data_IF_150788672445
#
_entry.id   IF_150788672445
#
_cell.length_a   1.000
_cell.length_b   1.000
_cell.length_c   1.000
_cell.angle_alpha   90.00
_cell.angle_beta   90.00
_cell.angle_gamma   90.00
#
_symmetry.space_group_name_H-M   'P 1'
#
loop_
_entity.id
_entity.type
_entity.pdbx_description
1 polymer ?
#
# COMPACT_ATOMS: atom_id res chain seq x y z
N UNK A 1 -21.97 8.64 18.05
CA UNK A 1 -21.12 8.51 16.30
C UNK A 1 -22.08 8.30 15.80
N UNK A 2 -22.64 9.19 14.70
CA UNK A 2 -23.10 9.16 13.59
C UNK A 2 -22.19 8.38 12.56
N UNK A 3 -22.87 7.05 11.74
CA UNK A 3 -22.11 6.33 11.02
C UNK A 3 -21.71 7.45 9.73
N UNK A 4 -20.89 7.78 9.63
CA UNK A 4 -20.31 8.33 8.23
C UNK A 4 -21.08 7.31 7.16
N UNK A 5 -21.83 8.15 5.94
CA UNK A 5 -22.21 7.51 4.90
C UNK A 5 -20.99 7.36 4.16
N UNK A 6 -20.30 6.14 3.16
CA UNK A 6 -19.48 5.65 3.01
C UNK A 6 -20.07 5.32 1.30
N UNK A 7 -19.74 6.53 0.85
CA UNK A 7 -20.15 6.65 -0.34
C UNK A 7 -19.57 5.75 -1.59
N UNK A 8 -18.59 5.17 -1.00
CA UNK A 8 -17.22 4.39 -2.10
C UNK A 8 -18.04 2.56 -1.30
N UNK A 9 -19.26 2.47 -1.01
CA UNK A 9 -19.65 0.70 -0.66
C UNK A 9 -21.00 0.90 -1.29
N UNK A 10 -21.23 -0.29 -1.89
CA UNK A 10 -22.15 -0.96 -2.14
C UNK A 10 -22.99 -1.97 -1.40
N UNK A 11 -24.11 -2.19 -1.17
CA UNK A 11 -24.24 -3.36 -0.53
C UNK A 11 -23.07 -3.08 1.07
N UNK A 12 -22.57 -2.71 2.03
CA UNK A 12 -21.20 -2.82 2.50
C UNK A 12 -19.91 -3.80 2.10
N UNK A 13 -19.78 -3.32 0.70
CA UNK A 13 -19.20 -4.07 -0.40
C UNK A 13 -18.36 -2.66 -0.96
N UNK A 14 -16.73 -2.47 -1.18
CA UNK A 14 -16.24 -1.44 -2.12
C UNK A 14 -16.60 -1.37 -3.52
N UNK A 15 -16.59 -0.47 -4.03
CA UNK A 15 -16.84 -0.29 -5.25
C UNK A 15 -15.91 -0.06 -6.08
N UNK A 16 -15.50 0.13 -7.37
CA UNK A 16 -14.17 0.18 -8.38
C UNK A 16 -13.39 1.88 -7.82
N UNK A 17 -14.51 2.66 -7.10
CA UNK A 17 -14.42 3.89 -7.08
C UNK A 17 -13.45 4.01 -5.82
N UNK A 18 -13.81 3.01 -5.06
CA UNK A 18 -12.66 3.29 -3.67
C UNK A 18 -10.99 3.36 -3.89
N UNK A 19 -10.57 2.91 -5.41
CA UNK A 19 -8.81 3.33 -5.78
C UNK A 19 -8.73 4.29 -5.60
N UNK A 20 -7.67 4.26 -4.58
CA UNK A 20 -6.88 5.62 -4.84
C UNK A 20 -5.55 5.89 -6.08
N UNK A 21 -5.40 4.24 -7.01
CA UNK A 21 -4.24 4.47 -7.59
C UNK A 21 -4.57 5.30 -8.84
N UNK A 22 -6.06 5.82 -9.31
CA UNK A 22 -6.11 6.74 -10.19
C UNK A 22 -5.85 8.25 -9.96
N UNK A 23 -5.95 8.46 -8.59
CA UNK A 23 -6.47 10.10 -7.93
C UNK A 23 -4.45 10.82 -8.69
N UNK A 24 -5.03 11.59 -9.35
CA UNK A 24 -4.40 12.39 -9.40
C UNK A 24 -4.11 14.19 -8.47
N UNK A 25 -2.79 14.49 -8.49
CA UNK A 25 -2.38 15.66 -7.69
C UNK A 25 -2.36 16.38 -8.67
N UNK A 26 -2.94 17.14 -8.78
CA UNK A 26 -2.86 18.43 -9.80
C UNK A 26 -2.13 19.80 -9.65
N UNK A 27 -2.86 20.17 -8.42
CA UNK A 27 -2.05 21.03 -7.52
C UNK A 27 -3.04 21.41 -6.31
N UNK A 28 -2.16 21.69 -5.28
CA UNK A 28 -2.81 21.64 -3.83
C UNK A 28 -2.78 23.55 -3.49
N UNK A 29 -3.61 24.33 -3.57
CA UNK A 29 -3.99 25.84 -3.31
C UNK A 29 -3.21 25.97 -2.00
N UNK A 30 -2.23 27.05 -2.22
CA UNK A 30 -1.31 27.57 -0.74
C UNK A 30 -0.59 26.38 -0.42
N UNK A 31 0.06 25.43 -0.90
CA UNK A 31 1.18 24.30 -0.38
C UNK A 31 1.50 23.97 -2.06
N UNK A 32 3.01 24.06 -1.92
CA UNK A 32 3.87 24.18 -2.99
C UNK A 32 4.21 22.17 -2.90
N UNK A 33 3.58 21.95 -3.91
CA UNK A 33 4.11 20.62 -4.65
C UNK A 33 5.17 20.08 -5.03
N UNK A 34 5.49 19.00 -4.86
CA UNK A 34 6.81 18.57 -5.47
C UNK A 34 7.13 18.19 -6.70
N UNK A 35 7.62 19.03 -7.86
CA UNK A 35 7.68 18.88 -8.97
C UNK A 35 7.42 16.79 -9.79
N UNK A 36 7.84 16.34 -8.86
CA UNK A 36 7.93 14.97 -9.34
C UNK A 36 6.44 14.47 -8.94
N UNK A 37 5.83 15.16 -8.22
CA UNK A 37 4.72 14.82 -7.77
C UNK A 37 3.54 15.56 -8.33
N UNK A 38 3.70 16.39 -8.90
CA UNK A 38 2.56 17.79 -9.39
C UNK A 38 2.10 16.85 -10.92
N UNK A 39 0.63 16.52 -11.49
CA UNK A 39 0.05 15.47 -12.28
C UNK A 39 0.51 14.28 -12.52
N UNK A 40 0.63 13.55 -11.00
CA UNK A 40 1.60 11.90 -10.96
C UNK A 40 0.02 10.97 -10.78
N UNK A 41 -0.09 10.04 -10.57
CA UNK A 41 -1.02 9.71 -10.50
C UNK A 41 -0.76 8.61 -9.14
N UNK A 42 -1.58 8.46 -8.31
CA UNK A 42 -1.20 7.49 -6.68
C UNK A 42 -0.34 6.76 -6.78
N UNK A 43 -0.97 5.60 -8.25
CA UNK A 43 -0.54 4.49 -8.05
C UNK A 43 0.90 4.67 -9.16
N UNK A 44 1.67 5.99 -9.72
CA UNK A 44 3.16 5.98 -9.92
C UNK A 44 3.90 6.60 -8.69
N UNK A 45 3.05 7.26 -7.58
CA UNK A 45 3.64 7.28 -6.90
C UNK A 45 3.96 6.23 -5.08
N UNK A 46 3.15 5.62 -5.65
CA UNK A 46 3.08 4.61 -4.11
C UNK A 46 3.17 3.12 -4.75
N UNK A 47 3.26 3.08 -5.72
CA UNK A 47 3.29 1.79 -6.56
C UNK A 47 5.00 0.82 -5.97
N UNK A 48 5.13 -0.38 -5.42
CA UNK A 48 5.84 -1.79 -5.25
C UNK A 48 7.32 -1.41 -6.35
N UNK A 49 6.79 -0.99 -7.99
CA UNK A 49 8.17 -0.74 -8.59
C UNK A 49 8.45 0.05 -8.63
N UNK A 50 7.81 1.85 -8.45
CA UNK A 50 8.48 2.58 -8.11
C UNK A 50 9.66 2.96 -7.49
N UNK A 51 9.00 1.93 -6.45
CA UNK A 51 9.92 1.73 -5.03
C UNK A 51 11.15 1.16 -5.32
N UNK A 52 10.94 0.13 -5.95
CA UNK A 52 12.08 -0.72 -6.59
C UNK A 52 13.30 -0.11 -7.55
N UNK A 53 12.41 0.68 -8.50
CA UNK A 53 13.43 1.62 -9.19
C UNK A 53 14.04 2.22 -9.10
N UNK A 54 13.62 3.56 -7.97
CA UNK A 54 14.20 4.11 -7.23
C UNK A 54 15.38 3.55 -6.88
N UNK A 55 15.35 2.31 -6.23
CA UNK A 55 16.29 1.48 -4.94
C UNK A 55 17.05 1.09 -5.78
N UNK A 56 17.09 0.75 -7.34
CA UNK A 56 18.10 0.22 -8.24
C UNK A 56 18.83 1.76 -8.83
N UNK A 57 18.56 2.73 -8.97
CA UNK A 57 19.26 4.01 -9.17
C UNK A 57 20.36 4.29 -8.16
N UNK A 58 19.62 4.14 -6.80
CA UNK A 58 20.53 4.78 -5.68
C UNK A 58 21.64 3.43 -5.12
N UNK A 59 21.13 2.53 -5.18
CA UNK A 59 21.75 0.68 -5.83
C UNK A 59 23.68 1.08 -4.86
N UNK A 60 24.13 1.75 -5.68
CA UNK A 60 25.63 1.84 -5.52
C UNK A 60 25.66 2.50 -3.90
N UNK A 61 24.79 3.82 -4.13
CA UNK A 61 25.16 4.60 -2.07
C UNK A 61 24.19 3.76 -1.74
N UNK A 62 23.60 2.62 -1.87
CA UNK A 62 22.98 2.07 -0.44
C UNK A 62 23.35 1.07 -0.26
N UNK A 63 25.01 0.34 -0.96
CA UNK A 63 25.70 -0.72 -0.97
C UNK A 63 25.13 -1.67 -1.39
N UNK A 64 23.91 -2.01 -2.45
CA UNK A 64 23.43 -3.20 -2.75
C UNK A 64 23.99 -3.67 -3.81
N UNK A 65 24.32 -5.18 -3.79
CA UNK A 65 24.67 -5.61 -4.56
C UNK A 65 23.20 -6.55 -5.60
N UNK A 66 23.31 -5.53 -7.04
CA UNK A 66 21.39 -5.87 -7.49
C UNK A 66 21.93 -7.02 -8.36
N UNK A 67 23.19 -8.01 -8.58
CA UNK A 67 23.31 -9.25 -8.91
C UNK A 67 22.56 -10.04 -8.15
N UNK A 68 23.10 -10.00 -7.02
CA UNK A 68 22.69 -11.18 -6.15
C UNK A 68 21.32 -10.62 -5.04
N UNK A 69 20.35 -9.93 -5.95
CA UNK A 69 19.42 -9.09 -4.66
C UNK A 69 17.80 -9.62 -5.95
N UNK A 70 17.10 -10.79 -5.51
CA UNK A 70 15.99 -10.66 -6.47
C UNK A 70 15.10 -8.55 -6.67
N UNK A 71 14.51 -8.23 -7.36
CA UNK A 71 14.30 -7.04 -7.68
C UNK A 71 12.54 -6.97 -5.99
N UNK A 72 12.16 -7.80 -6.02
CA UNK A 72 11.07 -8.31 -4.89
C UNK A 72 11.16 -7.85 -3.45
N UNK A 73 12.79 -8.31 -3.11
CA UNK A 73 13.44 -8.60 -1.89
C UNK A 73 13.67 -6.60 -1.81
N UNK A 74 14.42 -5.40 -2.45
CA UNK A 74 14.62 -4.50 -2.28
C UNK A 74 14.38 -3.59 -0.93
N UNK A 75 12.65 -4.05 -1.17
CA UNK A 75 11.98 -2.99 -0.19
C UNK A 75 12.11 -3.78 1.64
N UNK A 76 12.90 -4.99 1.81
CA UNK A 76 13.42 -5.37 2.71
C UNK A 76 15.07 -4.78 3.04
N UNK A 77 15.45 -4.78 1.77
CA UNK A 77 17.12 -4.37 2.37
C UNK A 77 17.05 -2.80 2.38
N UNK A 78 16.01 -1.83 2.22
CA UNK A 78 15.92 -0.39 1.87
C UNK A 78 15.70 -0.41 3.70
N UNK A 79 14.91 -1.09 4.29
CA UNK A 79 14.29 -1.39 5.90
C UNK A 79 15.66 -1.42 6.75
N UNK A 80 16.22 -2.19 5.87
CA UNK A 80 17.83 -2.76 6.86
C UNK A 80 18.76 -1.48 6.64
N UNK A 81 18.88 -0.83 5.54
CA UNK A 81 19.68 0.45 5.26
C UNK A 81 19.09 1.57 5.98
N UNK A 82 18.14 1.24 6.40
CA UNK A 82 17.44 2.92 7.59
C UNK A 82 18.03 2.69 9.01
N UNK A 83 18.32 1.67 9.23
CA UNK A 83 19.82 0.86 10.49
C UNK A 83 20.58 1.22 9.95
N UNK A 84 21.64 1.07 9.40
CA UNK A 84 22.93 0.83 9.07
C UNK A 84 23.42 1.95 9.63
N UNK A 85 24.68 1.50 10.48
CA UNK A 85 26.16 2.33 10.83
C UNK A 85 26.38 3.09 10.10
N UNK A 86 26.64 3.00 8.64
CA UNK A 86 27.30 3.17 7.73
C UNK A 86 26.23 4.55 7.53
N UNK A 87 26.75 5.76 7.77
CA UNK A 87 26.06 7.23 7.48
C UNK A 87 25.96 7.53 6.28
N UNK A 88 26.36 7.21 4.88
CA UNK A 88 25.89 7.63 3.87
C UNK A 88 25.25 6.18 2.97
N UNK A 89 24.91 4.97 3.57
CA UNK A 89 24.12 4.41 3.09
C UNK A 89 21.99 4.81 3.57
N UNK A 90 22.60 5.05 5.20
CA UNK A 90 21.44 5.42 6.37
C UNK A 90 21.10 6.72 5.70
N UNK A 91 21.54 7.96 5.23
CA UNK A 91 21.16 8.85 4.78
C UNK A 91 20.67 8.84 3.31
N UNK A 92 21.32 7.79 2.40
CA UNK A 92 20.32 7.49 1.26
C UNK A 92 19.17 6.93 1.21
N UNK A 93 18.98 5.90 2.28
CA UNK A 93 18.10 4.91 2.58
C UNK A 93 16.68 6.08 3.24
N UNK A 94 17.12 7.13 3.66
CA UNK A 94 16.11 8.24 4.82
C UNK A 94 16.13 9.47 3.36
N UNK A 95 16.92 9.89 2.51
CA UNK A 95 16.14 10.57 1.44
C UNK A 95 15.20 9.84 0.46
N UNK A 96 15.39 8.26 0.57
CA UNK A 96 14.56 7.45 -0.46
C UNK A 96 12.66 7.83 0.37
N UNK A 97 12.92 7.23 1.98
CA UNK A 97 11.73 7.32 2.76
C UNK A 97 10.69 9.02 3.01
N UNK A 98 12.02 9.71 2.67
CA UNK A 98 11.64 10.56 2.76
C UNK A 98 10.68 11.34 1.84
N UNK A 99 11.00 10.88 0.73
CA UNK A 99 10.20 11.16 -1.07
C UNK A 99 8.96 10.45 -0.72
N UNK A 100 9.11 9.12 -0.72
CA UNK A 100 7.76 8.42 0.02
C UNK A 100 6.77 8.74 0.94
N UNK A 101 7.45 9.31 1.96
CA UNK A 101 6.35 10.12 3.07
C UNK A 101 5.77 11.22 2.60
N UNK A 102 6.45 12.05 1.54
CA UNK A 102 5.99 13.51 0.70
C UNK A 102 5.00 12.71 0.16
N UNK A 103 5.01 12.03 -1.36
CA UNK A 103 4.55 11.24 -1.86
C UNK A 103 2.71 10.92 -1.40
N UNK A 104 2.81 10.33 -0.15
CA UNK A 104 2.02 9.99 0.58
C UNK A 104 1.19 10.72 1.31
N UNK A 105 1.98 12.04 1.92
CA UNK A 105 1.28 13.36 2.22
C UNK A 105 0.50 14.23 1.35
N UNK A 106 1.14 14.17 -0.08
CA UNK A 106 0.54 14.84 -0.69
C UNK A 106 -1.04 14.30 -1.03
N UNK A 107 -0.92 12.71 -1.45
CA UNK A 107 -2.21 12.18 -1.78
C UNK A 107 -3.21 12.54 -1.08
N UNK A 108 -2.39 12.75 0.59
CA UNK A 108 -3.27 12.95 2.02
C UNK A 108 -4.10 14.02 1.98
N UNK A 109 -3.27 15.19 1.66
CA UNK A 109 -3.69 16.47 1.18
C UNK A 109 -4.51 16.68 0.12
N UNK A 110 -4.32 15.83 -0.81
CA UNK A 110 -5.43 16.40 -1.34
C UNK A 110 -6.53 15.60 -1.64
N UNK A 111 -6.94 14.66 -1.05
CA UNK A 111 -8.13 14.12 0.09
C UNK A 111 -8.96 14.75 0.56
N UNK A 112 -7.72 15.73 1.63
CA UNK A 112 -8.54 16.05 3.27
C UNK A 112 -9.11 17.73 2.56
N UNK A 113 -8.46 18.31 1.65
CA UNK A 113 -8.93 19.58 0.49
C UNK A 113 -10.17 19.50 -0.06
N UNK A 114 -9.51 18.42 -1.05
CA UNK A 114 -10.45 18.08 -2.15
C UNK A 114 -10.41 19.19 -3.12
N UNK A 115 -9.37 19.96 -3.24
CA UNK A 115 -9.39 21.35 -3.83
C UNK A 115 -10.07 21.12 -5.68
N UNK A 116 -10.99 21.95 -5.89
CA UNK A 116 -11.72 21.91 -7.10
C UNK A 116 -10.70 21.65 -8.59
N UNK A 117 -9.78 21.78 -8.46
CA UNK A 117 -8.94 21.72 -9.34
C UNK A 117 -8.49 19.94 -9.26
N UNK A 118 -8.25 19.67 -8.52
CA UNK A 118 -8.04 17.80 -8.05
C UNK A 118 -9.63 16.86 -8.38
N UNK A 119 -10.83 17.56 -7.85
CA UNK A 119 -11.96 17.15 -8.33
C UNK A 119 -12.14 16.73 -9.89
N UNK A 120 -11.88 17.71 -10.43
CA UNK A 120 -11.28 17.80 -12.08
C UNK A 120 -11.15 17.12 -12.51
N UNK A 121 -9.88 16.13 -11.98
CA UNK A 121 -9.02 15.25 -12.49
C UNK A 121 -9.68 14.36 -11.75
N UNK A 122 -10.93 14.01 -11.42
CA UNK A 122 -11.22 12.83 -10.50
C UNK A 122 -12.61 12.66 -11.43
N UNK A 123 -13.53 13.07 -12.60
CA UNK A 123 -14.71 12.97 -12.64
C UNK A 123 -15.82 11.90 -12.48
N UNK A 124 -15.05 10.48 -12.05
CA UNK A 124 -16.03 9.38 -11.49
C UNK A 124 -16.29 9.66 -9.95
N UNK A 125 -15.84 10.78 -9.33
CA UNK A 125 -15.92 10.82 -7.62
C UNK A 125 -16.66 12.51 -7.66
N UNK A 126 -18.43 11.83 -7.93
CA UNK A 126 -19.09 13.15 -7.11
C UNK A 126 -18.56 13.69 -5.61
N UNK A 127 -19.40 14.95 -5.48
CA UNK A 127 -19.13 15.80 -3.90
C UNK A 127 -18.80 15.13 -2.72
N UNK A 128 -20.38 13.88 -2.89
CA UNK A 128 -20.16 12.97 -1.36
C UNK A 128 -18.37 12.18 -1.19
N UNK A 129 -18.22 11.68 -2.27
CA UNK A 129 -17.11 11.31 -2.17
C UNK A 129 -15.74 11.98 -1.81
N UNK A 130 -15.54 13.22 -1.97
CA UNK A 130 -14.63 14.00 -1.63
C UNK A 130 -15.09 14.71 -0.06
N UNK A 131 -16.49 14.82 0.45
CA UNK A 131 -16.88 15.13 1.09
C UNK A 131 -16.60 13.58 2.30
N UNK A 132 -16.41 12.79 2.04
CA UNK A 132 -16.14 11.61 2.64
C UNK A 132 -14.79 12.14 3.29
N UNK A 133 -13.82 11.51 2.49
CA UNK A 133 -12.60 11.95 2.31
C UNK A 133 -11.94 13.36 3.26
N UNK A 134 -12.90 14.49 3.07
CA UNK A 134 -12.67 15.43 4.34
C UNK A 134 -13.11 15.14 5.67
N UNK A 135 -14.23 14.77 5.78
CA UNK A 135 -14.80 14.24 7.26
C UNK A 135 -14.03 13.20 7.64
N UNK A 136 -13.08 12.37 7.15
CA UNK A 136 -12.25 11.17 7.88
C UNK A 136 -11.15 11.71 8.48
N UNK A 137 -11.25 11.09 9.93
CA UNK A 137 -10.38 11.45 11.07
C UNK A 137 -9.23 10.50 11.47
N UNK A 138 -9.12 9.65 10.69
CA UNK A 138 -8.62 8.39 11.52
C UNK A 138 -7.81 7.67 9.94
N UNK A 139 -6.88 7.61 10.15
CA UNK A 139 -5.91 6.54 9.02
C UNK A 139 -5.19 5.68 8.85
N UNK A 140 -5.89 4.23 8.62
CA UNK A 140 -4.74 2.86 9.16
C UNK A 140 -4.16 2.51 7.86
N UNK A 141 -2.73 2.57 8.25
CA UNK A 141 -1.69 2.18 6.77
C UNK A 141 -1.92 0.74 7.02
N UNK A 142 -2.02 -0.27 6.53
CA UNK A 142 -1.59 -1.89 6.11
C UNK A 142 -0.61 -1.77 4.75
N UNK A 143 -0.39 -2.91 5.28
CA UNK A 143 0.30 -3.60 3.71
C UNK A 143 1.99 -3.53 3.98
N UNK A 144 2.62 -4.26 2.94
CA UNK A 144 4.49 -4.63 3.84
C UNK A 144 5.41 -3.70 3.35
N UNK A 145 4.65 -2.59 3.17
CA UNK A 145 5.82 -1.08 2.63
C UNK A 145 5.70 -0.62 4.25
N UNK A 146 4.77 -0.62 5.01
CA UNK A 146 4.28 -0.15 5.76
C UNK A 146 4.77 -0.96 7.33
N UNK A 147 5.87 -2.03 7.06
CA UNK A 147 6.15 -2.31 8.16
C UNK A 147 7.89 -2.33 8.58
N UNK A 148 8.03 -2.05 9.83
CA UNK A 148 9.46 -1.86 10.04
C UNK A 148 9.67 -0.27 10.23
N UNK A 149 11.06 -0.19 10.03
CA UNK A 149 11.84 1.60 10.06
C UNK A 149 10.95 2.10 8.77
N UNK A 150 11.23 1.55 7.69
CA UNK A 150 10.46 2.17 6.61
C UNK A 150 9.36 3.05 7.16
N UNK A 151 8.17 2.28 7.91
CA UNK A 151 6.65 2.71 8.34
C UNK A 151 6.83 4.03 9.36
N UNK A 152 7.70 3.90 10.16
CA UNK A 152 7.86 5.14 10.74
C UNK A 152 8.38 6.09 10.40
N UNK A 153 9.51 6.24 9.22
CA UNK A 153 9.89 7.35 8.34
C UNK A 153 8.34 8.09 7.48
N UNK A 154 7.57 6.75 6.92
CA UNK A 154 6.87 7.27 6.60
C UNK A 154 5.97 8.19 7.11
N UNK A 155 5.54 8.01 8.12
CA UNK A 155 4.85 8.59 9.34
C UNK A 155 5.40 10.06 9.82
N UNK A 156 6.35 9.95 9.88
CA UNK A 156 7.44 11.02 10.15
C UNK A 156 7.35 11.88 9.34
N UNK A 157 7.47 11.68 7.85
CA UNK A 157 7.62 12.60 7.03
C UNK A 157 6.25 13.29 6.60
N UNK A 158 5.03 12.39 6.54
CA UNK A 158 3.53 12.77 6.52
C UNK A 158 3.32 13.88 7.55
N UNK A 159 3.74 13.30 9.04
CA UNK A 159 3.50 14.79 10.26
C UNK A 159 4.40 15.74 9.76
N UNK A 160 5.39 15.77 9.42
CA UNK A 160 5.74 16.74 8.84
C UNK A 160 5.69 17.62 8.18
N UNK A 161 5.19 17.02 6.88
CA UNK A 161 4.68 18.22 5.94
C UNK A 161 2.80 18.43 6.22
N UNK A 162 2.27 17.78 6.92
CA UNK A 162 0.97 18.25 7.45
C UNK A 162 1.46 19.85 8.55
N UNK A 163 2.03 19.31 9.08
CA UNK A 163 2.68 20.74 10.33
C UNK A 163 2.92 21.85 9.15
N UNK A 164 4.05 21.22 8.38
CA UNK A 164 4.46 23.02 7.56
C UNK A 164 3.35 23.29 6.77
N UNK A 165 2.45 22.36 6.29
CA UNK A 165 1.43 23.12 6.09
C UNK A 165 -0.16 23.59 6.88
N UNK A 166 0.25 23.72 7.93
CA UNK A 166 -0.73 24.21 8.95
C UNK A 166 -2.28 23.47 8.33
N UNK A 167 -2.12 22.51 8.04
CA UNK A 167 -3.60 21.39 7.17
C UNK A 167 -3.90 20.54 8.61
N UNK A 168 -5.48 20.87 8.99
CA UNK A 168 -6.01 19.53 9.97
C UNK A 168 -5.39 18.24 9.94
N UNK A 169 -4.45 17.33 10.49
CA UNK A 169 -3.85 16.10 10.54
C UNK A 169 -5.11 14.97 10.78
N UNK A 170 -4.69 14.01 9.76
CA UNK A 170 -5.50 12.96 10.03
C UNK A 170 -4.52 12.12 11.24
N UNK A 171 -5.19 11.46 11.89
CA UNK A 171 -5.24 10.83 13.35
C UNK A 171 -4.40 9.15 12.22
N UNK A 172 -2.85 8.95 11.90
CA UNK A 172 -2.46 8.28 11.22
C UNK A 172 -2.27 7.35 12.25
N UNK A 173 -2.38 6.17 11.50
CA UNK A 173 -2.01 4.43 12.57
C UNK A 173 -1.54 3.74 11.68
N UNK A 174 -0.57 2.85 12.01
CA UNK A 174 0.21 1.81 11.32
C UNK A 174 -0.78 0.88 12.00
N UNK A 175 -0.85 -0.49 11.56
CA UNK A 175 -1.53 -1.63 12.08
C UNK A 175 -0.24 -2.59 12.68
N UNK A 176 -0.45 -3.13 13.55
CA UNK A 176 0.63 -3.75 14.48
C UNK A 176 1.47 -4.57 13.58
N UNK A 177 0.89 -5.68 12.43
CA UNK A 177 1.42 -6.49 11.42
C UNK A 177 0.85 -6.22 10.48
N UNK A 178 1.23 -5.01 9.51
CA UNK A 178 0.57 -4.84 8.63
C UNK A 178 0.44 -5.50 7.03
N UNK A 179 1.47 -5.91 7.24
CA UNK A 179 1.38 -7.28 5.95
C UNK A 179 0.66 -8.73 6.47
N UNK A 180 -0.06 -8.26 7.83
CA UNK A 180 -0.30 -9.72 8.01
C UNK A 180 -2.04 -9.53 7.82
N UNK A 181 -2.47 -8.41 7.73
CA UNK A 181 -3.81 -8.10 7.51
C UNK A 181 -4.87 -8.89 6.82
N UNK A 182 -4.59 -9.11 5.49
CA UNK A 182 -5.65 -10.30 4.37
C UNK A 182 -5.58 -11.43 5.18
N UNK A 183 -4.64 -11.96 6.04
CA UNK A 183 -4.53 -13.49 6.63
C UNK A 183 -5.36 -13.21 7.89
N UNK A 184 -5.27 -12.23 8.98
CA UNK A 184 -6.10 -11.84 9.65
C UNK A 184 -7.41 -11.92 9.51
N UNK A 185 -7.73 -11.74 8.55
CA UNK A 185 -8.76 -11.19 7.51
C UNK A 185 -9.40 -12.71 6.80
N UNK A 186 -8.83 -13.32 6.36
CA UNK A 186 -9.26 -14.83 6.22
C UNK A 186 -9.27 -15.66 7.68
N UNK A 187 -8.56 -15.84 8.22
CA UNK A 187 -8.45 -16.51 9.60
C UNK A 187 -9.73 -16.21 10.33
N UNK A 188 -10.76 -14.93 10.11
CA UNK A 188 -11.54 -14.99 10.83
C UNK A 188 -12.85 -15.65 10.37
N UNK A 189 -13.03 -16.02 9.16
CA UNK A 189 -13.69 -16.86 8.72
C UNK A 189 -13.53 -18.29 8.72
N UNK A 190 -12.60 -18.83 10.14
CA UNK A 190 -12.48 -20.20 10.59
C UNK A 190 -13.84 -20.88 10.78
N UNK A 191 -14.30 -22.01 10.63
CA UNK A 191 -15.18 -22.71 11.31
C UNK A 191 -15.22 -22.71 12.85
N UNK A 192 -16.62 -22.59 13.67
CA UNK A 192 -16.44 -22.57 15.30
C UNK A 192 -15.60 -24.49 15.91
N UNK A 193 -15.03 -24.09 16.76
CA UNK A 193 -14.27 -24.94 16.94
C UNK A 193 -13.05 -25.50 16.54
N UNK A 194 -12.89 -24.58 15.21
CA UNK A 194 -11.49 -24.74 14.56
C UNK A 194 -10.53 -24.11 16.07
N UNK A 195 -9.06 -25.27 15.63
CA UNK A 195 -7.93 -25.14 16.92
C UNK A 195 -7.07 -24.52 15.66
N UNK A 196 -6.68 -24.55 14.47
CA UNK A 196 -5.71 -24.13 13.58
C UNK A 196 -6.28 -24.12 12.36
N UNK A 197 -5.39 -22.72 11.58
CA UNK A 197 -6.04 -22.88 10.23
C UNK A 197 -4.21 -22.33 9.56
N UNK A 198 -4.36 -23.00 8.33
CA UNK A 198 -3.36 -22.71 7.05
C UNK A 198 -3.85 -21.26 6.69
N UNK A 199 -3.41 -20.08 6.70
CA UNK A 199 -4.12 -19.17 5.80
C UNK A 199 -3.17 -18.55 5.06
N UNK A 200 -3.50 -18.24 3.70
CA UNK A 200 -2.73 -18.44 2.79
C UNK A 200 -2.96 -16.80 1.51
N UNK A 201 -2.19 -15.80 1.55
CA UNK A 201 -2.75 -14.86 0.49
C UNK A 201 -1.81 -14.60 -0.48
N UNK A 202 -2.46 -14.58 -1.64
CA UNK A 202 -1.85 -14.95 -2.91
C UNK A 202 -1.81 -13.54 -3.53
N UNK A 203 -1.16 -13.05 -3.27
CA UNK A 203 -0.54 -11.74 -3.67
C UNK A 203 0.64 -11.97 -5.04
N UNK A 204 0.68 -10.50 -5.81
CA UNK A 204 0.95 -10.67 -7.28
C UNK A 204 2.32 -11.03 -7.22
N UNK A 205 3.09 -10.26 -6.18
CA UNK A 205 4.50 -10.17 -6.07
C UNK A 205 4.59 -11.67 -5.51
N UNK A 206 4.07 -12.24 -3.80
CA UNK A 206 4.43 -12.91 -3.31
C UNK A 206 2.93 -13.85 -2.33
N UNK A 207 3.43 -14.86 -2.17
CA UNK A 207 1.76 -15.87 -1.65
C UNK A 207 3.01 -15.43 -0.04
N UNK A 208 1.65 -14.90 0.82
CA UNK A 208 1.93 -14.93 2.27
C UNK A 208 1.31 -15.97 2.74
N UNK A 209 1.93 -16.54 3.98
CA UNK A 209 1.80 -17.91 5.05
C UNK A 209 1.45 -17.92 6.08
N UNK A 210 1.10 -18.07 6.67
CA UNK A 210 0.90 -18.44 8.20
C UNK A 210 0.23 -19.36 8.76
N UNK A 211 -0.03 -20.11 9.76
CA UNK A 211 -0.70 -20.75 10.80
C UNK A 211 -1.49 -20.22 11.75
N UNK A 212 -2.92 -19.43 11.61
CA UNK A 212 -3.31 -19.00 12.49
C UNK A 212 -4.22 -20.33 13.52
N UNK A 213 -3.49 -19.74 14.61
CA UNK A 213 -3.62 -20.25 16.25
C UNK A 213 -5.17 -19.78 16.53
N UNK A 214 -6.13 -20.74 17.65
CA UNK A 214 -7.75 -20.19 17.57
C UNK A 214 -7.70 -20.83 19.37
N UNK A 215 -8.29 -19.76 20.04
CA UNK A 215 -8.28 -20.28 21.75
C UNK A 215 -9.73 -19.85 21.92
N UNK A 216 -10.89 -20.39 22.22
CA UNK A 216 -12.22 -19.82 22.40
C UNK A 216 -12.99 -19.18 21.52
N UNK A 217 -12.81 -20.16 20.26
CA UNK A 217 -13.31 -19.59 19.33
C UNK A 217 -12.72 -18.33 18.47
N UNK A 218 -12.24 -18.15 18.99
CA UNK A 218 -10.86 -16.36 19.22
C UNK A 218 -9.48 -16.54 18.05
N UNK A 219 -9.20 -15.70 17.27
CA UNK A 219 -7.85 -15.86 16.39
C UNK A 219 -6.80 -15.47 17.73
N UNK A 220 -5.94 -16.17 18.46
CA UNK A 220 -4.72 -15.69 18.98
C UNK A 220 -3.79 -14.98 18.57
N UNK A 221 -2.85 -15.72 17.41
CA UNK A 221 -2.36 -15.45 17.05
C UNK A 221 -1.95 -15.63 15.71
N UNK A 222 -1.03 -15.38 14.76
CA UNK A 222 -0.74 -16.02 13.28
C UNK A 222 0.69 -16.41 13.26
N UNK A 223 1.55 -17.60 13.01
CA UNK A 223 2.53 -17.70 12.84
C UNK A 223 2.65 -17.80 11.47
N UNK A 224 3.74 -16.63 11.36
CA UNK A 224 3.83 -16.10 9.49
C UNK A 224 5.26 -17.34 9.38
N UNK A 225 4.77 -17.78 8.72
CA UNK A 225 5.83 -18.57 7.37
C UNK A 225 6.54 -17.91 6.61
N UNK A 226 7.78 -18.43 5.86
CA UNK A 226 8.32 -17.81 4.77
C UNK A 226 7.14 -17.50 4.07
N UNK A 227 7.09 -16.57 2.97
CA UNK A 227 6.81 -15.84 1.57
C UNK A 227 7.36 -17.05 0.74
N UNK A 228 6.65 -17.08 -0.11
CA UNK A 228 6.78 -17.40 -1.41
C UNK A 228 6.36 -16.62 -2.68
N UNK A 229 7.62 -16.79 -3.57
CA UNK A 229 7.72 -15.90 -5.22
C UNK A 229 6.43 -16.03 -5.45
N UNK A 230 5.80 -15.32 -5.82
CA UNK A 230 4.41 -15.53 -6.91
C UNK A 230 5.42 -16.04 -8.48
N UNK A 231 5.13 -17.32 -9.12
CA UNK A 231 6.12 -17.21 -10.20
C UNK A 231 5.03 -17.17 -11.39
N UNK A 232 3.55 -16.85 -11.31
CA UNK A 232 3.05 -16.96 -12.34
C UNK A 232 1.68 -15.98 -12.39
N UNK A 233 1.96 -14.75 -11.85
CA UNK A 233 1.14 -13.04 -12.25
C UNK A 233 2.16 -12.76 -13.37
N UNK A 234 2.18 -13.46 -14.50
CA UNK A 234 2.34 -12.41 -15.73
C UNK A 234 1.02 -11.25 -15.89
N UNK A 235 1.50 -10.01 -16.62
CA UNK A 235 0.13 -9.32 -16.37
C UNK A 235 -0.11 -10.00 -18.03
N UNK A 236 -1.37 -10.68 -17.91
CA UNK A 236 -2.10 -11.03 -19.09
C UNK A 236 -2.95 -10.33 -19.08
N UNK A 237 -3.03 -8.97 -20.12
CA UNK A 237 -3.49 -8.74 -21.07
C UNK A 237 -4.27 -9.37 -21.91
N UNK A 238 -5.69 -9.74 -21.60
CA UNK A 238 -6.65 -10.36 -22.54
C UNK A 238 -7.08 -9.12 -23.47
N UNK A 239 -7.29 -9.37 -24.55
CA UNK A 239 -7.62 -8.63 -25.94
C UNK A 239 -9.84 -8.32 -25.65
N UNK A 240 -10.18 -9.73 -24.91
CA UNK A 240 -11.19 -9.84 -24.59
C UNK A 240 -11.57 -10.92 -24.12
N UNK A 241 -12.94 -10.95 -23.55
CA UNK A 241 -13.15 -12.29 -22.57
C UNK A 241 -13.16 -13.65 -23.28
N UNK A 242 -13.11 -13.35 -24.85
CA UNK A 242 -12.83 -15.03 -25.19
C UNK A 242 -11.17 -15.68 -24.91
N UNK A 243 -10.42 -14.40 -25.36
CA UNK A 243 -9.24 -14.66 -24.53
C UNK A 243 -8.56 -15.32 -23.67
N UNK A 244 -9.30 -14.73 -22.77
CA UNK A 244 -9.02 -14.90 -20.96
C UNK A 244 -9.56 -16.20 -20.37
N UNK A 245 -10.88 -16.49 -21.32
CA UNK A 245 -11.57 -17.91 -20.86
C UNK A 245 -11.07 -18.85 -21.58
N UNK A 246 -10.16 -18.99 -22.74
CA UNK A 246 -9.02 -19.60 -23.80
C UNK A 246 -8.03 -20.18 -22.68
N UNK A 247 -7.29 -18.84 -22.06
CA UNK A 247 -6.23 -18.99 -21.34
C UNK A 247 -6.72 -19.24 -19.45
N UNK A 248 -7.76 -19.50 -18.91
CA UNK A 248 -8.10 -20.37 -18.20
C UNK A 248 -8.71 -21.42 -18.26
N UNK A 249 -9.07 -21.96 -19.58
CA UNK A 249 -8.85 -23.09 -19.91
C UNK A 249 -7.63 -23.72 -20.23
N UNK A 250 -6.85 -23.34 -20.38
CA UNK A 250 -5.12 -24.04 -20.37
C UNK A 250 -4.78 -24.00 -19.06
N UNK A 251 -4.91 -23.01 -18.33
CA UNK A 251 -4.45 -23.22 -17.26
C UNK A 251 -5.08 -24.38 -16.20
N UNK A 252 -6.52 -24.76 -16.64
CA UNK A 252 -6.81 -25.85 -15.98
C UNK A 252 -6.48 -27.17 -16.16
N UNK A 253 -6.09 -27.25 -17.62
CA UNK A 253 -5.31 -28.53 -17.75
C UNK A 253 -3.79 -28.74 -17.50
N UNK A 254 -3.07 -28.09 -17.06
CA UNK A 254 -1.45 -28.27 -16.48
C UNK A 254 -1.75 -29.07 -15.37
N UNK A 255 -2.62 -28.70 -14.50
CA UNK A 255 -2.50 -29.13 -12.94
C UNK A 255 -3.71 -30.27 -12.70
N UNK A 256 -4.26 -31.26 -13.91
CA UNK A 256 -4.58 -32.84 -13.97
C UNK A 256 -3.35 -33.85 -14.69
#
# INVERSE_FOLDING_TARGET
MQQLNNPFLENNRPTDNTSLNRLRIIDIPDIPVDPEVKGKRGLRLMSADNLIETIKKESRYLDLDLENIPDVKLPIYLNKALESENLKVRLTAENIARRLGRNLAFILLTLKKGDRVNREARPDWEDEHWDYWRQVENIVFVGGLCSGSLGQRLKYYIDKLFQETETPQYRIKFAKNPSLIPMIGAARHAPKECSKLLVFDFGQTLIKRGLANFENDKLNNINQLSSLESKHVEEIEFRNENEEKKEAEKLKKIYY
#
